data_IF_932228945828
#
_entry.id   IF_932228945828
#
_cell.length_a   1.000
_cell.length_b   1.000
_cell.length_c   1.000
_cell.angle_alpha   90.00
_cell.angle_beta   90.00
_cell.angle_gamma   90.00
#
_symmetry.space_group_name_H-M   'P 1'
#
loop_
_entity.id
_entity.type
_entity.pdbx_description
1 polymer ?
#
# COMPACT_ATOMS: atom_id res chain seq x y z
N UNK A 1 -20.28 -3.47 -10.44
CA UNK A 1 -19.69 -2.17 -10.04
C UNK A 1 -20.00 -1.90 -8.82
N UNK A 2 -18.61 -2.25 -7.52
CA UNK A 2 -18.62 -1.83 -6.37
C UNK A 2 -19.31 -0.82 -6.11
N UNK A 3 -20.30 -0.60 -5.37
CA UNK A 3 -20.73 0.82 -5.25
C UNK A 3 -19.66 1.24 -4.04
N UNK A 4 -20.24 2.51 -3.61
CA UNK A 4 -18.81 3.65 -2.36
C UNK A 4 -19.06 2.81 -0.76
N UNK A 5 -20.21 2.27 -0.57
CA UNK A 5 -20.69 1.32 0.71
C UNK A 5 -19.85 0.10 0.29
N UNK A 6 -19.72 -0.82 -0.70
CA UNK A 6 -19.28 -1.90 -0.50
C UNK A 6 -17.51 -1.86 -0.47
N UNK A 7 -17.11 -0.86 -1.21
CA UNK A 7 -15.65 -0.49 -0.75
C UNK A 7 -15.53 0.01 0.67
N UNK A 8 -16.06 0.65 1.07
CA UNK A 8 -16.04 0.78 2.50
C UNK A 8 -16.26 -0.29 3.87
N UNK A 9 -16.40 -1.70 3.27
CA UNK A 9 -17.36 -2.75 3.72
C UNK A 9 -15.76 -3.42 3.88
N UNK A 10 -15.75 -3.44 2.48
CA UNK A 10 -14.26 -4.08 2.10
C UNK A 10 -13.13 -3.83 2.76
N UNK A 11 -12.78 -2.45 3.07
CA UNK A 11 -11.66 -1.86 3.31
C UNK A 11 -11.69 -1.62 5.46
N UNK A 12 -13.18 -2.17 5.69
CA UNK A 12 -13.78 -2.70 6.97
C UNK A 12 -12.94 -4.18 7.20
N UNK A 13 -13.27 -4.84 6.71
CA UNK A 13 -12.96 -6.45 6.79
C UNK A 13 -11.66 -6.45 6.34
N UNK A 14 -10.88 -6.27 5.40
CA UNK A 14 -9.83 -5.90 5.72
C UNK A 14 -8.77 -5.30 7.32
N UNK A 15 -9.33 -4.33 7.27
CA UNK A 15 -8.55 -3.97 9.32
C UNK A 15 -9.04 -4.94 10.24
N UNK A 16 -9.96 -5.72 9.74
CA UNK A 16 -10.48 -6.71 10.72
C UNK A 16 -9.21 -7.82 10.50
N UNK A 17 -8.31 -7.99 9.55
CA UNK A 17 -7.19 -8.79 8.92
C UNK A 17 -6.39 -9.24 10.36
N UNK A 18 -6.30 -10.32 11.17
CA UNK A 18 -5.10 -10.13 12.49
C UNK A 18 -4.10 -10.30 12.14
N UNK A 19 -3.13 -10.35 11.16
CA UNK A 19 -2.47 -9.35 10.82
C UNK A 19 -1.90 -8.18 11.20
N UNK A 20 -2.93 -7.33 10.97
CA UNK A 20 -3.03 -5.66 10.78
C UNK A 20 -3.31 -5.67 12.58
N UNK A 21 -4.13 -6.64 13.12
CA UNK A 21 -4.19 -6.42 14.76
C UNK A 21 -2.70 -6.97 15.40
N UNK A 22 -1.85 -7.44 14.95
CA UNK A 22 -0.90 -8.12 15.05
C UNK A 22 0.51 -6.89 14.95
N UNK A 23 0.31 -6.00 13.76
CA UNK A 23 0.91 -4.84 13.49
C UNK A 23 0.66 -4.13 14.52
N UNK A 24 -0.34 -3.53 14.84
CA UNK A 24 -0.89 -2.47 15.47
C UNK A 24 -0.05 -3.10 17.16
N UNK A 25 -0.41 -3.90 17.75
CA UNK A 25 -0.16 -4.06 19.14
C UNK A 25 1.74 -3.71 18.33
N UNK A 26 2.47 -4.89 17.79
CA UNK A 26 4.16 -4.09 17.34
C UNK A 26 4.21 -2.75 17.42
N UNK A 27 3.49 -2.51 17.05
CA UNK A 27 3.94 -0.87 16.63
C UNK A 27 3.68 -0.12 17.90
N UNK A 28 2.93 -0.55 19.15
CA UNK A 28 3.11 -0.34 20.35
C UNK A 28 3.01 1.62 20.00
N UNK A 29 2.29 1.92 19.62
CA UNK A 29 1.65 3.43 19.11
C UNK A 29 2.34 4.40 18.07
N UNK A 30 3.41 3.40 17.62
CA UNK A 30 4.15 4.71 16.36
C UNK A 30 2.80 4.57 15.28
N UNK A 31 2.57 5.66 14.77
CA UNK A 31 1.41 5.44 13.67
C UNK A 31 2.12 4.80 12.45
N UNK A 32 1.12 3.74 11.82
CA UNK A 32 1.10 3.27 10.70
C UNK A 32 -0.22 3.10 10.12
N UNK A 33 0.39 2.91 8.47
CA UNK A 33 -0.67 3.37 7.72
C UNK A 33 -0.20 2.13 6.11
N UNK A 34 -1.59 1.30 6.10
CA UNK A 34 -1.49 0.34 5.20
C UNK A 34 -1.66 0.88 3.67
N UNK A 35 -1.12 0.75 2.62
CA UNK A 35 -0.74 1.55 1.81
C UNK A 35 -0.57 0.52 0.30
N UNK A 36 -1.13 1.34 -0.72
CA UNK A 36 -0.60 0.14 -2.10
C UNK A 36 -1.51 -0.72 -2.36
N UNK A 37 -1.31 -1.81 -2.87
CA UNK A 37 -2.02 -3.03 -3.60
C UNK A 37 -2.99 -3.00 -2.49
N UNK A 38 -2.40 -3.37 -1.40
CA UNK A 38 -3.56 -4.10 -0.55
C UNK A 38 -4.78 -3.37 -0.37
N UNK A 39 -4.30 -2.08 0.05
CA UNK A 39 -5.71 -1.29 -0.14
C UNK A 39 -6.59 -1.06 -1.46
N UNK A 40 -6.04 -1.26 -2.75
CA UNK A 40 -6.20 -0.98 -4.01
C UNK A 40 -7.27 -2.33 -4.26
N UNK A 41 -6.90 -3.33 -4.06
CA UNK A 41 -7.37 -5.02 -3.87
C UNK A 41 -8.28 -5.05 -2.97
N UNK A 42 -8.24 -4.81 -1.62
CA UNK A 42 -9.72 -4.90 -1.23
C UNK A 42 -10.83 -3.79 -1.31
N UNK A 43 -10.44 -2.48 -1.60
CA UNK A 43 -11.60 -1.75 -2.46
C UNK A 43 -12.54 -2.04 -3.79
N UNK A 44 -11.37 -3.11 -4.39
CA UNK A 44 -11.85 -3.88 -5.81
C UNK A 44 -12.61 -4.99 -5.25
N UNK A 45 -12.58 -5.92 -3.86
CA UNK A 45 -13.44 -6.98 -3.79
C UNK A 45 -12.55 -7.96 -4.07
N UNK A 46 -11.03 -8.12 -3.82
CA UNK A 46 -10.00 -8.63 -4.48
C UNK A 46 -9.36 -9.88 -3.18
N UNK A 47 -8.84 -11.01 -3.26
CA UNK A 47 -8.00 -11.23 -2.07
C UNK A 47 -6.94 -10.30 -1.97
N UNK A 48 -6.27 -10.45 -0.80
CA UNK A 48 -5.31 -9.16 -0.07
C UNK A 48 -4.27 -10.29 0.69
N UNK A 49 -3.09 -10.87 -0.87
CA UNK A 49 -2.22 -11.64 0.71
C UNK A 49 -0.90 -10.87 1.10
N UNK A 50 -0.69 -9.93 0.26
CA UNK A 50 0.88 -9.46 0.62
C UNK A 50 0.18 -7.30 1.68
N UNK A 51 0.66 -7.07 2.36
CA UNK A 51 0.66 -6.01 3.36
C UNK A 51 1.54 -4.98 2.83
N UNK A 52 1.72 -4.25 2.55
CA UNK A 52 2.48 -2.77 2.47
C UNK A 52 2.30 -1.98 3.42
N UNK A 53 3.55 -1.53 4.16
CA UNK A 53 3.15 -0.33 5.72
C UNK A 53 3.69 0.58 5.50
N UNK A 54 3.44 1.16 5.28
CA UNK A 54 4.62 2.47 6.20
C UNK A 54 4.55 3.12 7.47
N UNK A 55 5.54 3.24 8.37
CA UNK A 55 5.43 3.98 9.73
C UNK A 55 6.22 4.78 10.01
N UNK A 56 5.80 6.08 10.78
CA UNK A 56 6.31 7.43 11.06
C UNK A 56 7.89 7.00 11.39
N UNK A 57 7.79 6.25 12.05
CA UNK A 57 9.40 5.56 12.33
C UNK A 57 9.62 4.28 13.16
N UNK A 58 10.98 4.38 13.20
CA UNK A 58 11.01 3.13 13.96
C UNK A 58 10.76 1.40 13.15
N UNK A 59 10.73 1.14 11.84
CA UNK A 59 9.90 0.53 11.30
C UNK A 59 10.85 -0.96 11.72
N UNK A 60 12.36 -0.77 11.54
CA UNK A 60 13.07 -2.36 12.08
C UNK A 60 12.81 -2.66 13.56
N UNK A 61 12.38 -1.95 14.73
CA UNK A 61 12.12 -2.36 15.52
C UNK A 61 10.62 -3.35 15.45
N UNK A 62 9.59 -2.50 15.22
CA UNK A 62 8.31 -3.24 14.87
C UNK A 62 8.70 -4.20 14.13
N UNK A 63 9.19 -4.34 12.72
CA UNK A 63 9.20 -5.88 12.02
C UNK A 63 10.18 -6.88 13.05
N UNK A 64 11.00 -6.79 14.38
CA UNK A 64 11.92 -7.50 14.60
C UNK A 64 10.62 -7.95 15.34
N UNK A 65 10.04 -7.10 16.05
CA UNK A 65 8.85 -7.63 16.93
C UNK A 65 8.05 -7.95 16.41
N UNK A 66 7.08 -7.83 15.46
CA UNK A 66 6.57 -8.96 14.11
C UNK A 66 6.84 -10.62 14.21
N UNK A 67 8.12 -10.43 13.68
CA UNK A 67 8.97 -11.30 13.77
C UNK A 67 9.05 -12.16 14.84
N UNK A 68 9.72 -12.07 16.20
CA UNK A 68 9.49 -12.70 16.91
C UNK A 68 8.28 -13.26 17.54
N UNK A 69 6.90 -12.44 17.30
CA UNK A 69 5.66 -13.06 17.91
C UNK A 69 4.61 -13.98 16.75
N UNK A 70 5.44 -13.89 15.55
CA UNK A 70 4.69 -14.20 14.48
C UNK A 70 5.49 -15.70 13.69
N UNK A 71 6.80 -15.97 14.21
CA UNK A 71 7.56 -16.64 13.92
C UNK A 71 7.97 -16.27 12.59
N UNK A 72 7.50 -15.11 11.66
CA UNK A 72 8.14 -14.88 10.55
C UNK A 72 9.22 -14.60 10.17
N UNK A 73 10.26 -15.09 9.07
CA UNK A 73 11.52 -15.10 8.58
C UNK A 73 11.56 -13.09 7.96
N UNK A 74 12.70 -12.32 8.75
CA UNK A 74 12.66 -11.23 8.57
C UNK A 74 13.63 -11.32 7.76
N UNK A 75 13.78 -10.32 6.29
CA UNK A 75 14.37 -10.20 5.21
C UNK A 75 14.68 -8.41 4.85
N UNK A 76 15.91 -8.14 4.80
CA UNK A 76 16.10 -6.68 4.21
C UNK A 76 15.86 -6.75 3.11
N UNK A 77 15.39 -6.27 2.23
CA UNK A 77 15.17 -5.90 0.84
C UNK A 77 16.24 -4.16 0.32
N UNK A 78 16.27 -4.03 -0.60
CA UNK A 78 17.07 -3.23 -1.18
C UNK A 78 18.41 -2.94 -0.67
N UNK A 79 18.64 -3.67 0.35
CA UNK A 79 19.77 -3.25 1.06
C UNK A 79 19.93 -1.50 1.51
N UNK A 80 20.97 -1.29 2.37
CA UNK A 80 20.61 -0.43 3.62
C UNK A 80 20.05 1.12 2.80
N UNK A 81 20.29 0.94 1.36
CA UNK A 81 19.61 1.98 0.76
C UNK A 81 18.44 2.41 0.49
N UNK A 82 17.65 1.47 1.11
CA UNK A 82 16.31 1.29 0.85
C UNK A 82 15.33 1.28 1.90
N UNK A 83 16.07 0.56 3.19
CA UNK A 83 15.63 0.55 4.29
C UNK A 83 13.96 -0.29 4.66
N UNK A 84 13.62 -0.95 3.57
CA UNK A 84 12.49 -1.84 3.30
C UNK A 84 12.64 -3.07 3.99
N UNK A 85 11.64 -3.73 4.91
CA UNK A 85 12.11 -5.16 5.35
C UNK A 85 10.62 -5.97 5.21
N UNK A 86 10.94 -6.97 4.43
CA UNK A 86 10.43 -7.96 4.35
C UNK A 86 9.80 -9.01 5.73
N UNK A 87 8.90 -9.24 6.21
CA UNK A 87 8.49 -10.75 7.04
C UNK A 87 7.59 -11.51 6.08
N UNK A 88 8.28 -12.67 5.69
CA UNK A 88 7.74 -13.70 5.48
C UNK A 88 7.15 -14.65 5.87
N UNK A 89 5.94 -14.93 5.61
CA UNK A 89 5.56 -16.09 5.88
C UNK A 89 4.35 -17.07 5.37
N UNK A 90 4.61 -18.50 5.05
CA UNK A 90 4.77 -19.28 3.96
C UNK A 90 4.45 -18.60 2.61
N UNK A 91 3.53 -18.18 1.78
CA UNK A 91 3.52 -17.47 0.57
C UNK A 91 3.47 -16.28 0.38
N UNK A 92 2.66 -15.63 2.05
CA UNK A 92 2.24 -14.04 1.99
C UNK A 92 3.49 -13.51 2.61
N UNK A 93 3.60 -12.14 2.15
CA UNK A 93 4.84 -11.28 3.26
C UNK A 93 3.92 -9.74 3.43
N UNK A 94 4.80 -9.21 4.40
CA UNK A 94 4.38 -7.84 4.89
C UNK A 94 5.91 -7.18 4.94
N UNK A 95 5.90 -6.07 4.04
CA UNK A 95 6.61 -4.87 3.82
C UNK A 95 6.57 -3.73 4.84
N UNK A 96 7.69 -3.46 4.98
CA UNK A 96 7.66 -2.57 6.07
C UNK A 96 8.50 -1.47 5.77
N UNK A 97 8.44 -0.08 5.88
CA UNK A 97 9.20 1.01 5.55
C UNK A 97 9.09 1.79 6.17
N UNK A 98 10.06 3.12 6.63
CA UNK A 98 9.87 4.00 7.51
C UNK A 98 9.45 5.52 6.07
N UNK A 99 8.40 6.12 6.74
CA UNK A 99 8.65 7.52 6.14
C UNK A 99 9.89 8.33 6.09
N UNK A 100 10.89 7.99 6.81
CA UNK A 100 12.26 8.98 6.65
C UNK A 100 11.85 10.13 7.09
N UNK A 101 11.15 10.39 7.72
CA UNK A 101 11.06 12.13 8.62
C UNK A 101 9.97 12.61 7.40
N UNK A 102 9.49 12.47 6.33
CA UNK A 102 8.38 13.07 5.58
C UNK A 102 7.29 12.78 6.06
N UNK A 103 6.32 13.48 5.74
CA UNK A 103 4.39 13.07 5.82
C UNK A 103 4.59 12.20 4.98
N UNK A 104 3.44 11.85 5.56
CA UNK A 104 2.36 10.63 4.95
C UNK A 104 1.86 11.25 3.52
N UNK A 105 1.61 12.40 2.90
CA UNK A 105 1.14 12.98 2.21
C UNK A 105 2.25 12.98 1.14
N UNK A 106 3.38 12.88 1.09
CA UNK A 106 4.50 12.92 0.50
C UNK A 106 4.63 11.59 -0.33
N UNK A 107 4.99 10.62 0.87
CA UNK A 107 5.25 9.47 -0.13
C UNK A 107 4.16 9.08 -0.57
N UNK A 108 2.67 9.12 -0.46
CA UNK A 108 1.43 9.14 -1.28
C UNK A 108 1.81 9.56 -2.58
N UNK A 109 2.15 11.08 -2.67
CA UNK A 109 2.75 11.44 -3.95
C UNK A 109 3.67 11.09 -4.95
N UNK A 110 4.69 10.49 -4.10
CA UNK A 110 5.32 9.76 -4.96
C UNK A 110 5.59 8.29 -5.27
N UNK A 111 4.19 7.90 -5.34
CA UNK A 111 3.90 6.58 -5.92
C UNK A 111 3.46 6.96 -7.13
N UNK A 112 3.46 5.50 -7.84
CA UNK A 112 3.61 5.09 -9.14
C UNK A 112 1.77 5.73 -9.38
N UNK A 113 0.52 5.28 -9.18
CA UNK A 113 -0.25 5.53 -9.60
C UNK A 113 -1.53 5.75 -8.69
N UNK A 114 -2.53 6.64 -8.69
CA UNK A 114 -3.34 6.87 -7.67
C UNK A 114 -4.34 6.00 -6.61
N UNK A 115 -4.57 4.74 -7.92
CA UNK A 115 -5.15 3.64 -6.99
C UNK A 115 -4.29 2.80 -5.76
N UNK A 116 -2.70 3.13 -6.18
CA UNK A 116 -1.82 2.99 -5.07
C UNK A 116 -1.47 3.82 -4.32
N UNK A 117 -1.87 5.33 -4.20
CA UNK A 117 -1.49 6.36 -3.34
C UNK A 117 -2.64 6.21 -2.39
N UNK A 118 -3.66 5.16 -2.02
CA UNK A 118 -4.31 5.18 -1.04
C UNK A 118 -3.68 4.66 0.34
N UNK A 119 -4.01 5.47 1.37
CA UNK A 119 -3.22 5.21 2.89
C UNK A 119 -4.66 4.85 3.22
N UNK A 120 -4.33 3.89 4.94
CA UNK A 120 -5.43 3.43 5.57
C UNK A 120 -4.60 3.11 7.24
N UNK A 121 -5.39 4.14 8.00
CA UNK A 121 -4.66 4.25 9.16
C UNK A 121 -4.96 2.54 10.02
N UNK A 122 -3.86 2.13 10.67
CA UNK A 122 -4.09 1.22 11.35
C UNK A 122 -3.50 1.12 13.01
N UNK A 123 -4.91 1.01 13.90
CA UNK A 123 -5.76 -0.02 13.45
C UNK A 123 -6.96 1.24 13.20
N UNK A 124 -7.25 1.96 13.36
CA UNK A 124 -8.14 2.94 13.09
C UNK A 124 -9.23 3.14 11.79
N UNK A 125 -8.33 2.82 11.04
CA UNK A 125 -8.97 2.83 9.27
C UNK A 125 -9.13 4.46 9.15
N UNK A 126 -8.73 5.28 8.93
CA UNK A 126 -8.84 6.78 8.98
C UNK A 126 -7.64 6.74 7.68
N UNK A 127 -8.58 7.10 6.25
CA UNK A 127 -8.37 7.21 4.95
C UNK A 127 -7.54 8.25 4.79
N UNK A 128 -6.53 8.14 4.23
CA UNK A 128 -5.75 9.42 3.28
C UNK A 128 -5.66 9.39 1.47
N UNK A 129 -6.35 9.52 1.28
CA UNK A 129 -6.37 9.91 -0.04
C UNK A 129 -6.09 10.80 -1.41
N UNK A 130 -4.93 11.74 -0.87
CA UNK A 130 -4.87 13.43 -1.26
C UNK A 130 -4.47 12.93 -3.42
N UNK A 131 -4.71 12.20 -3.64
CA UNK A 131 -4.35 12.11 -5.59
C UNK A 131 -5.90 11.72 -5.95
N UNK A 132 -6.92 11.43 -5.38
CA UNK A 132 -8.43 11.14 -5.47
C UNK A 132 -8.18 9.28 -6.25
N UNK A 133 -7.00 8.65 -5.84
CA UNK A 133 -7.51 6.84 -5.99
C UNK A 133 -8.67 6.33 -5.60
N UNK A 134 -9.18 6.75 -4.60
CA UNK A 134 -10.68 5.83 -4.45
C UNK A 134 -11.57 6.08 -5.65
N UNK A 135 -11.62 7.68 -6.75
CA UNK A 135 -12.33 7.47 -7.21
C UNK A 135 -11.97 7.34 -8.73
N UNK A 136 -10.90 6.93 -8.77
CA UNK A 136 -9.89 6.36 -10.05
C UNK A 136 -10.43 5.00 -9.91
N UNK A 137 -10.74 4.27 -8.88
CA UNK A 137 -10.68 2.75 -8.61
C UNK A 137 -12.25 2.99 -8.75
N UNK A 138 -13.29 3.66 -8.24
CA UNK A 138 -14.49 3.68 -8.84
C UNK A 138 -14.59 3.44 -10.47
N UNK A 139 -14.27 4.68 -10.80
CA UNK A 139 -14.10 4.74 -12.50
C UNK A 139 -13.22 4.09 -12.92
N UNK A 140 -12.43 3.15 -12.74
CA UNK A 140 -11.92 1.94 -12.82
C UNK A 140 -10.47 2.79 -14.14
N UNK A 141 -10.02 3.75 -13.69
CA UNK A 141 -8.86 4.54 -14.07
C UNK A 141 -7.70 4.29 -13.54
N UNK A 142 -6.77 3.94 -14.58
CA UNK A 142 -4.98 3.98 -13.98
C UNK A 142 -4.88 5.68 -14.59
N UNK A 143 -4.36 6.33 -13.50
CA UNK A 143 -3.93 7.65 -13.35
C UNK A 143 -2.54 7.67 -12.69
N UNK A 144 -1.38 8.44 -13.33
CA UNK A 144 -0.11 8.21 -12.44
C UNK A 144 -0.24 9.58 -11.67
N UNK A 145 0.24 9.63 -10.07
CA UNK A 145 -0.21 10.50 -9.33
C UNK A 145 0.59 11.78 -9.94
N UNK A 146 1.57 12.50 -10.61
CA UNK A 146 1.95 13.49 -11.24
C UNK A 146 3.40 12.66 -12.62
N UNK A 147 3.28 13.69 -13.39
CA UNK A 147 3.41 13.44 -14.61
C UNK A 147 4.88 13.12 -15.05
N UNK A 148 6.19 13.71 -13.21
CA UNK A 148 7.10 13.10 -13.20
C UNK A 148 7.27 11.59 -12.61
N UNK A 149 6.72 10.94 -12.66
CA UNK A 149 6.67 9.47 -11.90
C UNK A 149 7.28 8.53 -12.58
N UNK A 150 7.60 8.48 -14.41
CA UNK A 150 7.66 7.95 -15.07
C UNK A 150 9.08 8.00 -15.42
N UNK A 151 9.73 9.20 -14.91
CA UNK A 151 11.28 9.49 -15.37
C UNK A 151 11.86 9.55 -14.36
N UNK A 152 11.36 9.71 -12.83
CA UNK A 152 11.82 9.25 -12.01
C UNK A 152 12.55 7.62 -11.43
N UNK A 153 11.71 6.92 -12.15
CA UNK A 153 11.63 5.44 -12.63
C UNK A 153 10.71 4.79 -13.41
N UNK A 154 11.71 4.53 -13.98
CA UNK A 154 11.30 3.67 -16.07
C UNK A 154 10.10 2.51 -15.43
N UNK A 155 10.54 2.01 -14.24
CA UNK A 155 9.83 0.50 -14.27
C UNK A 155 8.75 0.87 -13.85
N UNK A 156 8.23 2.10 -14.17
CA UNK A 156 6.82 2.26 -13.71
C UNK A 156 6.02 2.03 -14.41
N UNK A 157 6.87 1.79 -15.95
CA UNK A 157 6.01 2.08 -17.40
C UNK A 157 5.81 0.78 -17.36
N UNK A 158 6.52 -0.78 -17.18
CA UNK A 158 6.08 -1.91 -17.04
C UNK A 158 5.26 -2.36 -15.75
N UNK A 159 4.71 -1.48 -14.32
CA UNK A 159 3.96 -1.42 -13.74
C UNK A 159 2.67 -0.94 -14.07
N UNK A 160 2.49 0.39 -15.27
CA UNK A 160 1.31 0.31 -16.03
C UNK A 160 0.76 -0.94 -16.78
N UNK A 161 1.54 -1.58 -17.18
CA UNK A 161 1.30 -2.62 -18.49
C UNK A 161 0.84 -3.60 -17.79
N UNK A 162 1.47 -4.00 -16.27
CA UNK A 162 1.14 -5.30 -15.47
C UNK A 162 -0.39 -4.47 -15.11
N UNK A 163 -0.93 -3.43 -14.53
CA UNK A 163 -2.34 -2.94 -13.74
C UNK A 163 -3.11 -2.70 -14.97
N UNK A 164 -2.74 -2.50 -16.05
CA UNK A 164 -3.60 -2.61 -17.53
C UNK A 164 -3.57 -4.28 -17.69
N UNK A 165 -3.30 -5.23 -17.62
CA UNK A 165 -3.55 -6.66 -17.63
C UNK A 165 -4.20 -7.28 -16.72
N UNK A 166 -3.71 -7.12 -15.67
CA UNK A 166 -4.25 -7.75 -14.14
C UNK A 166 -5.39 -6.96 -13.57
N UNK A 167 -5.57 -5.76 -14.07
CA UNK A 167 -6.81 -4.98 -13.60
C UNK A 167 -7.91 -4.84 -14.11
N UNK A 168 -9.36 -5.87 -14.53
CA UNK A 168 -10.15 -6.09 -15.52
C UNK A 168 -11.15 -4.43 -15.81
N UNK A 169 -10.84 -4.41 -16.91
CA UNK A 169 -11.71 -3.00 -17.39
C UNK A 169 -11.31 -1.51 -16.44
N UNK A 170 -10.03 -1.77 -16.21
CA UNK A 170 -8.97 -0.60 -15.91
C UNK A 170 -8.41 0.29 -17.41
N UNK A 171 -8.84 1.04 -17.69
CA UNK A 171 -7.89 1.99 -18.52
C UNK A 171 -6.97 3.10 -18.10
N UNK A 172 -5.68 3.02 -18.91
CA UNK A 172 -5.07 4.22 -18.29
C UNK A 172 -5.32 5.65 -19.06
N UNK A 173 -5.54 6.62 -18.26
CA UNK A 173 -5.88 7.93 -18.08
C UNK A 173 -5.06 8.02 -19.86
N UNK A 174 -5.58 9.39 -20.52
CA UNK A 174 -4.73 9.74 -22.06
C UNK A 174 -3.24 10.72 -21.41
N UNK A 175 -3.57 10.84 -20.48
CA UNK A 175 -2.61 12.20 -19.85
C UNK A 175 -1.31 11.49 -19.30
N UNK A 176 -1.62 10.22 -18.82
CA UNK A 176 -0.84 8.87 -17.82
C UNK A 176 0.16 8.14 -19.14
N UNK A 177 -0.24 8.32 -20.40
CA UNK A 177 0.48 7.27 -21.43
C UNK A 177 1.20 8.70 -22.80
N UNK A 178 0.88 9.94 -22.41
CA UNK A 178 1.31 10.92 -23.41
C UNK A 178 2.85 11.26 -23.02
#
# INVERSE_FOLDING_TARGET
>A
MTDASDRGAAWNELLADARLAAIASAAAGVPVHLVGGAVRDAGLGRPVDDLDLVVAEGGPAIAARLAATTGARLVALGGERFGALRLVSGNRHIDIWDLQGGPLLADLWRRDFTVNAIALAVPDGAMTDPTGGVEDLARRRLRATRAEVFAEDPVRVLRLARLATTLPGFDAEPATVA
#
